data_IF_434177983866
#
_entry.id   IF_434177983866
#
_cell.length_a   1.000
_cell.length_b   1.000
_cell.length_c   1.000
_cell.angle_alpha   90.00
_cell.angle_beta   90.00
_cell.angle_gamma   90.00
#
_symmetry.space_group_name_H-M   'P 1'
#
loop_
_entity.id
_entity.type
_entity.pdbx_description
1 polymer ?
#
# COMPACT_ATOMS: atom_id res chain seq x y z
N UNK A 1 -18.96 1.02 13.89
CA UNK A 1 -18.11 -0.53 13.50
C UNK A 1 -18.33 -0.95 11.95
N UNK A 2 -17.49 -0.47 11.26
CA UNK A 2 -17.73 -0.71 9.69
C UNK A 2 -16.94 -2.79 9.42
N UNK A 3 -18.04 -3.60 9.34
CA UNK A 3 -17.72 -4.94 8.75
C UNK A 3 -17.01 -4.83 7.77
N UNK A 4 -15.73 -5.38 7.42
CA UNK A 4 -14.79 -5.56 6.62
C UNK A 4 -15.64 -7.09 5.93
N UNK A 5 -16.23 -7.08 4.57
CA UNK A 5 -16.78 -8.18 3.88
C UNK A 5 -15.21 -8.71 3.75
N UNK A 6 -14.80 -9.94 4.25
CA UNK A 6 -14.14 -10.64 3.25
C UNK A 6 -15.01 -11.41 2.39
N UNK A 7 -14.10 -11.09 0.95
CA UNK A 7 -14.54 -11.43 -0.11
C UNK A 7 -14.32 -13.10 -0.17
N UNK A 8 -15.03 -14.29 -0.13
CA UNK A 8 -14.55 -15.35 -0.31
C UNK A 8 -14.20 -15.45 -1.64
N UNK A 9 -12.54 -16.16 -1.32
CA UNK A 9 -11.59 -16.26 -2.01
C UNK A 9 -10.85 -15.40 -2.31
N UNK A 10 -10.40 -14.14 -1.68
CA UNK A 10 -9.60 -13.42 -1.01
C UNK A 10 -8.01 -14.04 -0.26
N UNK A 11 -7.10 -14.07 -0.95
CA UNK A 11 -5.87 -14.87 -0.31
C UNK A 11 -5.35 -14.20 0.72
N UNK A 12 -4.78 -14.07 2.22
CA UNK A 12 -4.29 -13.14 3.04
C UNK A 12 -3.12 -13.87 2.76
N UNK A 13 -2.27 -12.55 1.96
CA UNK A 13 -1.06 -12.87 1.53
C UNK A 13 -0.07 -12.48 2.56
N UNK A 14 0.56 -13.44 2.73
CA UNK A 14 1.90 -12.89 3.80
C UNK A 14 3.15 -11.98 3.32
N UNK A 15 3.59 -11.39 4.06
CA UNK A 15 4.44 -9.98 4.25
C UNK A 15 5.17 -9.95 2.53
N UNK A 16 5.69 -11.49 2.68
CA UNK A 16 6.77 -11.53 1.81
C UNK A 16 6.06 -11.49 -0.08
N UNK A 17 4.67 -12.31 0.30
CA UNK A 17 4.24 -12.43 -0.60
C UNK A 17 3.16 -10.71 -1.13
N UNK A 18 2.79 -10.03 -0.34
CA UNK A 18 2.62 -8.89 -0.50
C UNK A 18 3.18 -7.56 -1.09
N UNK A 19 4.95 -8.24 -0.48
CA UNK A 19 6.17 -7.85 -1.27
C UNK A 19 6.33 -7.62 -2.96
N UNK A 20 6.00 -8.87 -3.27
CA UNK A 20 6.48 -9.43 -4.49
C UNK A 20 5.24 -8.56 -5.24
N UNK A 21 4.09 -8.09 -4.56
CA UNK A 21 2.56 -8.66 -5.30
C UNK A 21 2.57 -6.46 -5.61
N UNK A 22 2.56 -6.32 -4.80
CA UNK A 22 2.77 -4.68 -3.95
C UNK A 22 3.67 -3.70 -4.45
N UNK A 23 4.94 -4.26 -5.24
CA UNK A 23 6.15 -3.84 -5.40
C UNK A 23 5.45 -2.95 -6.76
N UNK A 24 5.35 -1.50 -6.51
CA UNK A 24 4.59 -0.88 -7.91
C UNK A 24 4.14 0.59 -7.33
N UNK A 25 3.74 1.60 -8.07
CA UNK A 25 3.54 2.20 -7.99
C UNK A 25 1.64 2.80 -8.39
N UNK A 26 1.59 3.71 -7.12
CA UNK A 26 -0.25 3.34 -5.79
C UNK A 26 -0.95 4.90 -6.94
N UNK A 27 -0.12 5.45 -7.85
CA UNK A 27 -0.76 6.20 -8.94
C UNK A 27 -0.38 7.57 -7.60
N UNK A 28 -0.34 8.01 -6.92
CA UNK A 28 -0.46 9.23 -5.91
C UNK A 28 0.95 9.91 -6.16
N UNK A 29 0.46 10.97 -6.56
CA UNK A 29 1.86 11.78 -7.05
C UNK A 29 2.67 12.34 -5.35
N UNK A 30 3.65 12.34 -5.18
CA UNK A 30 4.48 13.01 -4.28
C UNK A 30 5.70 14.16 -4.59
N UNK A 31 5.84 14.63 -4.09
CA UNK A 31 7.13 15.47 -3.93
C UNK A 31 8.92 15.50 -3.20
N UNK A 32 7.94 14.64 -1.93
CA UNK A 32 8.87 14.16 -0.75
C UNK A 32 8.39 12.55 -0.34
N UNK A 33 9.05 12.51 0.20
CA UNK A 33 9.11 10.48 0.79
C UNK A 33 7.40 11.04 2.27
N UNK A 34 7.18 12.26 2.93
CA UNK A 34 6.64 12.04 4.00
C UNK A 34 4.92 12.23 2.87
N UNK A 35 5.10 12.48 2.15
CA UNK A 35 3.42 12.83 0.88
C UNK A 35 3.12 11.49 1.01
N UNK A 36 3.75 10.38 0.82
CA UNK A 36 3.24 8.83 1.36
C UNK A 36 2.62 8.31 2.12
N UNK A 37 2.85 9.03 3.03
CA UNK A 37 2.29 8.86 4.57
C UNK A 37 0.77 8.57 4.83
N UNK A 38 0.43 9.42 3.67
CA UNK A 38 -1.26 9.23 4.13
C UNK A 38 -1.74 8.18 2.79
N UNK A 39 -1.01 7.30 2.74
CA UNK A 39 -1.43 6.24 2.42
C UNK A 39 -1.91 5.10 3.42
N UNK A 40 -0.80 5.21 4.46
CA UNK A 40 -1.30 4.38 5.73
C UNK A 40 -2.26 4.45 6.40
N UNK A 41 -3.09 5.21 5.65
CA UNK A 41 -4.61 5.53 6.06
C UNK A 41 -5.66 4.65 5.17
N UNK A 42 -5.06 4.06 4.25
CA UNK A 42 -5.71 3.01 3.24
C UNK A 42 -6.00 1.66 3.89
N UNK A 43 -7.42 1.13 4.53
CA UNK A 43 -7.40 -0.65 4.19
C UNK A 43 -6.67 -1.31 2.97
N UNK A 44 -5.67 -2.37 3.54
CA UNK A 44 -4.38 -2.88 2.80
C UNK A 44 -3.48 -2.54 2.53
N UNK A 45 -3.07 -1.37 3.27
CA UNK A 45 -1.28 -0.40 3.47
C UNK A 45 -1.42 -0.02 4.47
N UNK A 46 -2.30 -0.70 5.43
CA UNK A 46 -1.81 -0.61 7.06
C UNK A 46 0.02 -0.97 7.22
N UNK A 47 0.30 -1.85 6.76
CA UNK A 47 1.83 -3.00 7.30
C UNK A 47 2.75 -2.79 6.11
N UNK A 48 2.50 -1.56 5.17
CA UNK A 48 3.48 -0.66 3.74
C UNK A 48 4.21 0.15 4.19
N UNK A 49 5.62 -0.40 3.72
CA UNK A 49 6.17 1.01 3.55
C UNK A 49 6.38 1.81 2.22
N UNK A 50 5.84 3.16 2.22
CA UNK A 50 5.98 4.44 0.83
C UNK A 50 6.77 4.85 1.03
N UNK A 51 7.30 5.23 -0.34
CA UNK A 51 8.47 6.20 -0.71
C UNK A 51 8.42 7.00 -1.90
N UNK A 52 8.80 7.96 -2.04
CA UNK A 52 8.55 8.86 -3.38
C UNK A 52 9.60 8.33 -4.47
N UNK A 53 9.16 8.01 -5.34
CA UNK A 53 10.23 7.87 -6.48
C UNK A 53 9.21 8.23 -7.76
N UNK A 54 10.54 9.00 -8.75
CA UNK A 54 10.40 9.42 -9.83
C UNK A 54 8.74 10.29 -10.01
N UNK A 55 8.36 11.50 -8.23
CA UNK A 55 7.15 11.98 -8.52
C UNK A 55 6.13 11.34 -7.98
N UNK A 56 6.29 9.86 -7.79
CA UNK A 56 5.13 9.21 -7.43
C UNK A 56 5.39 8.01 -6.14
N UNK A 57 4.05 7.85 -5.16
CA UNK A 57 4.36 6.83 -3.84
C UNK A 57 4.50 5.41 -4.77
N UNK A 58 6.01 5.07 -4.35
CA UNK A 58 5.72 3.59 -4.74
C UNK A 58 5.64 3.12 -2.89
N UNK A 59 5.57 1.28 -3.27
CA UNK A 59 5.33 0.12 -2.10
C UNK A 59 6.69 0.03 -2.20
N UNK A 60 7.29 -0.20 -0.81
CA UNK A 60 8.68 -1.12 -0.63
C UNK A 60 8.80 -2.32 -0.44
#
# INVERSE_FOLDING_TARGET
MKKLIQLKGALVLNKNEQKTINGGNTGMQCRNHADCLSLNGIPGYEYEEFFCHWGYCQIM
#
